data_IF_257313659691
#
_entry.id   IF_257313659691
#
_cell.length_a   1.000
_cell.length_b   1.000
_cell.length_c   1.000
_cell.angle_alpha   90.00
_cell.angle_beta   90.00
_cell.angle_gamma   90.00
#
_symmetry.space_group_name_H-M   'P 1'
#
loop_
_entity.id
_entity.type
_entity.pdbx_description
1 polymer ?
#
# COMPACT_ATOMS: atom_id res chain seq x y z
N UNK A 1 31.29 4.18 -25.75
CA UNK A 1 30.06 3.74 -25.32
C UNK A 1 30.19 3.71 -23.41
N UNK A 2 30.24 4.29 -22.36
CA UNK A 2 30.35 3.27 -21.56
C UNK A 2 29.54 2.12 -20.80
N UNK A 3 29.85 1.46 -20.21
CA UNK A 3 29.76 0.37 -19.72
C UNK A 3 28.60 0.03 -18.45
N UNK A 4 27.77 0.06 -19.11
CA UNK A 4 25.96 0.08 -18.24
C UNK A 4 25.94 -1.09 -17.19
N UNK A 5 25.96 -0.74 -15.85
CA UNK A 5 26.08 -1.83 -15.06
C UNK A 5 24.72 -2.00 -14.58
N UNK A 6 23.90 -3.13 -14.05
CA UNK A 6 22.87 -3.75 -14.07
C UNK A 6 22.89 -4.21 -12.35
N UNK A 7 22.63 -3.90 -11.08
CA UNK A 7 22.49 -4.57 -9.88
C UNK A 7 20.95 -5.00 -9.87
N UNK A 8 20.47 -6.12 -9.11
CA UNK A 8 19.42 -6.42 -8.74
C UNK A 8 19.07 -7.34 -7.72
N UNK A 9 18.56 -6.55 -6.88
CA UNK A 9 18.24 -7.30 -5.60
C UNK A 9 16.77 -7.84 -5.46
N UNK A 10 16.74 -9.01 -4.99
CA UNK A 10 15.70 -9.63 -5.05
C UNK A 10 15.79 -11.44 -4.26
N UNK A 11 15.26 -11.28 -3.31
CA UNK A 11 14.03 -10.46 -2.72
C UNK A 11 14.75 -8.75 -1.77
N UNK A 12 13.68 -7.87 -1.61
CA UNK A 12 14.72 -6.76 -0.95
C UNK A 12 14.29 -7.41 0.73
N UNK A 13 14.66 -7.88 1.53
CA UNK A 13 14.36 -8.14 2.94
C UNK A 13 14.33 -6.99 3.94
N UNK A 14 13.36 -7.05 5.33
CA UNK A 14 13.49 -5.96 5.93
C UNK A 14 12.06 -4.90 5.97
N UNK A 15 11.48 -5.37 4.27
CA UNK A 15 10.15 -4.79 4.55
C UNK A 15 9.06 -5.99 4.61
N UNK A 16 7.87 -5.13 4.83
CA UNK A 16 6.53 -6.24 4.31
C UNK A 16 6.30 -6.17 3.20
N UNK A 17 6.04 -7.30 2.60
CA UNK A 17 5.40 -7.90 1.01
C UNK A 17 6.72 -8.33 0.70
N UNK A 18 6.74 -8.31 -0.83
CA UNK A 18 7.38 -8.45 -1.63
C UNK A 18 7.77 -7.47 -2.67
N UNK A 19 8.98 -6.81 -2.82
CA UNK A 19 10.38 -6.15 -3.58
C UNK A 19 11.01 -6.45 -4.20
N UNK A 20 11.26 -6.54 -5.47
CA UNK A 20 12.51 -6.20 -6.08
C UNK A 20 12.94 -4.94 -6.50
N UNK A 21 14.38 -4.89 -6.74
CA UNK A 21 14.99 -3.30 -7.20
C UNK A 21 15.63 -3.59 -8.05
N UNK A 22 15.75 -2.73 -9.06
CA UNK A 22 16.75 -2.83 -10.29
C UNK A 22 17.40 -1.70 -10.00
N UNK A 23 18.84 -1.47 -9.92
CA UNK A 23 19.63 -0.22 -10.58
C UNK A 23 20.40 -0.22 -11.37
N UNK A 24 20.60 0.34 -12.31
CA UNK A 24 21.29 0.97 -12.94
C UNK A 24 22.37 1.83 -13.17
N UNK A 25 23.92 1.38 -13.41
CA UNK A 25 24.51 2.39 -12.90
C UNK A 25 25.77 2.59 -14.42
N UNK A 26 26.85 3.57 -14.07
CA UNK A 26 27.29 3.95 -14.84
C UNK A 26 28.97 3.48 -14.78
N UNK A 27 30.39 3.60 -15.36
CA UNK A 27 31.55 3.30 -15.02
C UNK A 27 31.94 3.47 -14.04
N UNK A 28 31.12 5.31 -13.18
CA UNK A 28 31.71 5.77 -11.97
C UNK A 28 31.22 4.94 -11.03
N UNK A 29 30.37 4.28 -10.98
CA UNK A 29 29.42 3.54 -10.11
C UNK A 29 28.17 4.79 -9.53
N UNK A 30 28.04 5.51 -10.53
CA UNK A 30 26.62 6.48 -9.91
C UNK A 30 25.40 6.06 -10.68
N UNK A 31 24.57 6.33 -9.81
CA UNK A 31 23.17 5.58 -10.32
C UNK A 31 22.61 6.53 -11.12
N UNK A 32 22.10 5.96 -12.29
CA UNK A 32 21.71 6.59 -13.49
C UNK A 32 20.36 5.99 -13.62
N UNK A 33 19.63 5.09 -12.85
CA UNK A 33 18.18 4.70 -13.13
C UNK A 33 18.04 3.92 -12.30
N UNK A 34 17.20 3.98 -11.45
CA UNK A 34 16.63 2.55 -10.21
C UNK A 34 14.49 2.52 -10.41
N UNK A 35 14.45 1.02 -10.72
CA UNK A 35 13.22 0.92 -10.80
C UNK A 35 12.69 -0.38 -9.64
N UNK A 36 11.67 -0.10 -8.81
CA UNK A 36 11.07 -0.78 -8.07
C UNK A 36 10.07 -1.63 -8.57
N UNK A 37 9.98 -2.87 -8.26
CA UNK A 37 8.97 -3.54 -8.41
C UNK A 37 8.12 -4.61 -7.49
N UNK A 38 7.11 -3.73 -7.37
CA UNK A 38 5.97 -4.69 -6.34
C UNK A 38 5.14 -5.94 -7.37
N UNK A 39 5.74 -6.73 -6.45
CA UNK A 39 5.26 -8.25 -7.20
C UNK A 39 4.25 -8.91 -6.80
N UNK A 40 3.79 -8.12 -5.94
CA UNK A 40 2.21 -9.02 -4.71
C UNK A 40 1.29 -8.50 -5.29
N UNK A 41 -0.18 -8.94 -5.79
CA UNK A 41 -1.17 -8.34 -5.88
C UNK A 41 -1.90 -9.18 -5.48
N UNK A 42 -3.49 -8.66 -5.04
CA UNK A 42 -4.37 -9.45 -3.90
C UNK A 42 -5.67 -9.12 -4.14
N UNK A 43 -6.01 -7.20 -4.72
CA UNK A 43 -7.29 -7.16 -5.36
C UNK A 43 -8.20 -6.90 -4.38
N UNK A 44 -8.26 -6.53 -3.26
CA UNK A 44 -9.11 -6.17 -2.19
C UNK A 44 -10.04 -5.37 -2.25
N UNK A 45 -9.82 -4.40 -3.44
CA UNK A 45 -10.83 -3.11 -4.31
C UNK A 45 -12.34 -4.72 -4.61
N UNK A 46 -11.75 -6.14 -4.86
CA UNK A 46 -12.97 -6.64 -6.01
C UNK A 46 -13.54 -7.30 -4.73
N UNK A 47 -12.51 -8.16 -3.74
CA UNK A 47 -13.05 -8.19 -2.89
C UNK A 47 -14.50 -7.88 -1.80
N UNK A 48 -13.88 -6.56 -1.85
CA UNK A 48 -15.18 -5.57 -1.43
C UNK A 48 -16.30 -5.86 -1.98
N UNK A 49 -16.54 -6.18 -3.19
CA UNK A 49 -17.55 -5.84 -3.94
C UNK A 49 -18.53 -7.19 -3.41
N UNK A 50 -20.02 -6.44 -3.33
CA UNK A 50 -20.96 -7.48 -2.77
C UNK A 50 -21.13 -7.94 -1.09
N UNK A 51 -19.63 -7.01 -0.42
CA UNK A 51 -20.35 -7.39 0.87
C UNK A 51 -21.33 -5.98 1.62
N UNK A 52 -21.75 -6.15 2.43
CA UNK A 52 -22.66 -5.34 3.23
C UNK A 52 -21.23 -4.45 3.61
N UNK A 53 -21.72 -3.07 3.45
CA UNK A 53 -20.93 -1.91 3.36
C UNK A 53 -20.22 -1.76 4.83
N UNK A 54 -20.56 -2.17 5.84
CA UNK A 54 -20.22 -2.33 7.52
C UNK A 54 -19.25 -3.05 7.42
N UNK A 55 -18.94 -4.44 7.05
CA UNK A 55 -17.86 -5.09 6.71
C UNK A 55 -16.68 -4.31 6.45
N UNK A 56 -16.58 -3.67 5.74
CA UNK A 56 -15.31 -2.93 5.45
C UNK A 56 -14.15 -2.77 6.24
N UNK A 57 -14.41 -2.23 7.42
CA UNK A 57 -13.50 -2.30 8.79
C UNK A 57 -12.67 -3.33 8.75
N UNK A 58 -12.76 -4.62 8.90
CA UNK A 58 -12.99 -5.90 9.18
C UNK A 58 -11.92 -6.52 7.70
N UNK A 59 -12.55 -6.34 6.55
CA UNK A 59 -12.20 -6.61 5.62
C UNK A 59 -10.98 -6.28 5.26
N UNK A 60 -10.57 -4.75 5.26
CA UNK A 60 -9.33 -3.81 4.65
C UNK A 60 -8.30 -4.07 5.86
N UNK A 61 -8.50 -4.37 7.05
CA UNK A 61 -7.71 -4.87 8.14
C UNK A 61 -6.35 -5.77 7.76
N UNK A 62 -7.39 -6.70 6.58
CA UNK A 62 -6.24 -7.77 5.79
C UNK A 62 -5.18 -7.11 5.02
N UNK A 63 -5.76 -5.92 4.33
CA UNK A 63 -4.60 -5.41 3.60
C UNK A 63 -2.55 -5.66 3.70
N UNK A 64 -2.68 -5.20 5.32
CA UNK A 64 -1.62 -5.18 5.49
C UNK A 64 -1.25 -5.63 7.20
N UNK A 65 -0.16 -6.86 7.28
CA UNK A 65 -0.53 -7.31 8.47
C UNK A 65 0.29 -6.17 10.18
N UNK A 66 1.19 -5.25 9.17
CA UNK A 66 2.02 -4.21 9.86
C UNK A 66 0.88 -2.65 10.51
N UNK A 67 0.31 -2.35 9.12
CA UNK A 67 -0.38 -1.18 9.46
C UNK A 67 -2.00 -1.04 9.12
N UNK A 68 -2.56 -2.60 10.20
CA UNK A 68 -3.54 -3.23 9.52
C UNK A 68 -5.07 -2.36 10.76
N UNK A 69 -4.12 -1.52 11.89
CA UNK A 69 -5.00 -0.28 12.53
C UNK A 69 -5.46 0.51 11.41
N UNK A 70 -4.40 1.16 10.54
CA UNK A 70 -4.29 2.21 9.77
C UNK A 70 -5.44 1.71 9.20
N UNK A 71 -5.88 0.50 8.21
CA UNK A 71 -6.77 0.49 7.42
C UNK A 71 -8.06 0.19 7.99
N UNK A 72 -8.24 -0.76 8.89
CA UNK A 72 -9.26 -0.52 9.83
C UNK A 72 -9.79 0.79 9.98
N UNK A 73 -9.58 1.75 10.45
CA UNK A 73 -9.57 2.68 10.42
C UNK A 73 -10.07 4.12 9.43
N UNK A 74 -9.45 3.64 8.91
CA UNK A 74 -9.84 3.98 7.26
C UNK A 74 -11.08 3.40 7.15
N UNK A 75 -11.25 1.83 6.97
CA UNK A 75 -12.70 1.49 6.67
C UNK A 75 -13.84 2.10 7.83
N UNK A 76 -13.38 2.10 8.73
CA UNK A 76 -14.33 2.84 9.59
C UNK A 76 -14.77 4.11 9.39
N UNK A 77 -13.66 5.13 8.62
CA UNK A 77 -13.89 6.83 8.76
C UNK A 77 -15.12 6.60 7.16
N UNK A 78 -14.61 5.71 6.06
CA UNK A 78 -15.51 5.81 5.27
C UNK A 78 -16.79 5.58 5.17
N UNK A 79 -16.67 4.41 6.49
CA UNK A 79 -18.27 4.61 6.84
C UNK A 79 -18.93 5.47 7.68
N UNK A 80 -18.08 6.43 8.03
CA UNK A 80 -18.75 7.09 9.38
C UNK A 80 -19.56 8.05 8.01
N UNK A 81 -18.71 8.38 6.66
CA UNK A 81 -18.90 9.28 5.60
C UNK A 81 -20.70 8.46 5.12
N UNK A 82 -20.49 7.35 4.23
CA UNK A 82 -21.45 6.67 4.09
C UNK A 82 -22.85 6.93 4.79
N UNK A 83 -22.64 7.02 5.95
CA UNK A 83 -24.21 7.13 6.93
C UNK A 83 -24.25 8.09 7.58
N UNK A 84 -23.52 9.56 7.08
CA UNK A 84 -23.64 10.78 6.97
C UNK A 84 -22.87 11.55 8.69
N UNK A 85 -22.22 11.06 9.13
CA UNK A 85 -21.51 11.23 10.86
C UNK A 85 -20.06 11.29 10.59
N UNK A 86 -19.49 11.14 9.47
CA UNK A 86 -18.31 11.33 8.93
C UNK A 86 -17.96 13.41 8.75
N UNK A 87 -16.10 12.95 8.47
CA UNK A 87 -15.66 14.54 8.56
C UNK A 87 -16.52 15.11 7.43
N UNK A 88 -16.72 14.13 6.26
CA UNK A 88 -17.46 15.29 4.89
C UNK A 88 -18.96 15.54 5.02
N UNK A 89 -19.39 15.51 6.69
CA UNK A 89 -20.32 16.16 7.00
C UNK A 89 -20.06 17.18 7.80
N UNK A 90 -18.67 18.08 8.01
CA UNK A 90 -18.76 18.55 9.32
C UNK A 90 -18.50 18.16 10.66
N UNK A 91 -18.76 17.03 10.50
CA UNK A 91 -18.85 16.29 12.08
C UNK A 91 -17.04 16.30 12.66
N UNK A 92 -17.38 16.85 13.87
CA UNK A 92 -16.30 16.85 14.36
C UNK A 92 -15.88 15.20 14.69
N UNK A 93 -15.11 14.24 14.26
CA UNK A 93 -14.91 12.95 14.43
C UNK A 93 -13.64 13.13 15.68
N UNK A 94 -14.23 12.38 17.20
CA UNK A 94 -13.16 12.83 18.50
C UNK A 94 -11.69 11.31 17.51
N UNK A 95 -10.73 12.13 17.71
CA UNK A 95 -9.74 10.87 17.76
C UNK A 95 -9.91 9.69 18.31
N UNK A 96 -10.40 8.41 17.64
CA UNK A 96 -10.23 6.78 18.05
C UNK A 96 -8.57 7.26 17.68
#
# INVERSE_FOLDING_TARGET
>A
MGNMRKLVIDPVSKIEGHGKVVVYMDDNNQVTDAKLHVVEFRGFERFLQGHPYWEAPMLLQRICGICFVSHHLCGAKALDDIVGVGYSTGTTMIPT
#
